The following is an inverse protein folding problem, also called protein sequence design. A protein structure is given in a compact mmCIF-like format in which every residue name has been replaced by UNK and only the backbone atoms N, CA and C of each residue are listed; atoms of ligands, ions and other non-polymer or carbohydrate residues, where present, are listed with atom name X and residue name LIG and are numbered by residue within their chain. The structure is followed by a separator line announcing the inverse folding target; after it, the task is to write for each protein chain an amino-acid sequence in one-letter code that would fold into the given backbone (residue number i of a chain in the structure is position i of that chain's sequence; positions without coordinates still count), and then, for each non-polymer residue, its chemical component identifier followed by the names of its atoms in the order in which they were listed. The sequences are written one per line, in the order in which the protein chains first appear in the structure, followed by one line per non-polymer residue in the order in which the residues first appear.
data_IF_435412570269
#
_entry.id   IF_435412570269
#
_cell.length_a   1.000
_cell.length_b   1.000
_cell.length_c   1.000
_cell.angle_alpha   90.00
_cell.angle_beta   90.00
_cell.angle_gamma   90.00
#
_symmetry.space_group_name_H-M   'P 1'
#
loop_
_entity.id
_entity.type
_entity.pdbx_description
1 polymer ?
#
# COMPACT_ATOMS: atom_id res chain seq x y z
N UNK A 1 -23.16 2.42 -77.57
CA UNK A 1 -24.25 3.98 -76.74
C UNK A 1 -22.92 4.25 -75.45
N UNK A 2 -22.28 5.23 -75.67
CA UNK A 2 -22.09 6.27 -76.00
C UNK A 2 -21.61 7.19 -74.37
N UNK A 3 -20.57 7.86 -74.29
CA UNK A 3 -20.36 8.75 -73.35
C UNK A 3 -21.08 10.39 -73.12
N UNK A 4 -21.23 10.79 -71.85
CA UNK A 4 -20.89 11.88 -71.79
C UNK A 4 -20.67 12.30 -70.04
N UNK A 5 -19.33 12.81 -69.45
CA UNK A 5 -18.80 14.11 -69.55
C UNK A 5 -19.68 15.08 -68.41
N UNK A 6 -19.15 15.77 -67.28
CA UNK A 6 -19.53 16.69 -67.01
C UNK A 6 -18.29 17.53 -65.92
N UNK A 7 -17.15 17.78 -66.45
CA UNK A 7 -16.57 18.83 -65.40
C UNK A 7 -17.03 20.00 -65.19
N UNK A 8 -16.89 20.65 -63.60
CA UNK A 8 -16.17 22.18 -63.53
C UNK A 8 -16.12 22.42 -62.25
N UNK A 9 -14.73 22.90 -62.25
CA UNK A 9 -14.18 23.41 -61.87
C UNK A 9 -13.89 24.28 -60.34
N UNK A 10 -12.67 24.73 -59.75
CA UNK A 10 -12.11 24.99 -58.46
C UNK A 10 -12.32 26.49 -58.12
N UNK A 11 -12.80 27.13 -57.02
CA UNK A 11 -12.17 28.11 -56.30
C UNK A 11 -11.82 28.21 -55.17
N UNK A 12 -10.38 28.30 -55.30
CA UNK A 12 -9.68 28.93 -53.76
C UNK A 12 -10.19 30.35 -53.77
N UNK A 13 -10.35 30.36 -52.20
CA UNK A 13 -9.79 31.82 -51.98
C UNK A 13 -10.30 31.96 -50.16
N UNK A 14 -9.74 32.69 -49.23
CA UNK A 14 -8.21 33.26 -49.36
C UNK A 14 -8.41 33.38 -47.98
N UNK A 15 -7.19 33.19 -47.40
CA UNK A 15 -6.36 33.49 -45.80
C UNK A 15 -6.10 34.83 -46.14
N UNK A 16 -6.42 35.80 -45.56
CA UNK A 16 -6.45 36.52 -44.93
C UNK A 16 -6.05 37.70 -43.57
N UNK A 17 -5.01 37.71 -42.74
CA UNK A 17 -4.53 38.55 -41.77
C UNK A 17 -6.17 39.22 -40.99
N UNK A 18 -5.95 38.96 -39.65
CA UNK A 18 -5.80 39.83 -38.63
C UNK A 18 -5.03 39.65 -37.70
N UNK A 19 -3.83 41.18 -37.55
CA UNK A 19 -2.57 41.06 -36.49
C UNK A 19 -3.39 41.41 -35.53
N UNK A 20 -2.54 41.71 -34.45
CA UNK A 20 -2.24 42.47 -32.95
C UNK A 20 -3.85 42.92 -32.69
N UNK A 21 -3.75 42.50 -31.46
CA UNK A 21 -4.17 43.21 -29.89
C UNK A 21 -4.30 42.39 -29.26
N UNK A 22 -2.90 42.41 -28.39
CA UNK A 22 -2.86 42.45 -26.37
C UNK A 22 -1.42 42.58 -25.84
N UNK A 23 -0.79 43.60 -25.95
CA UNK A 23 0.49 43.73 -25.14
C UNK A 23 -0.02 44.85 -23.84
N UNK A 24 -0.59 44.26 -22.64
CA UNK A 24 -0.40 44.78 -21.30
C UNK A 24 -0.76 43.63 -20.48
N UNK A 25 -0.29 43.45 -19.55
CA UNK A 25 -0.02 43.49 -17.80
C UNK A 25 0.60 41.73 -17.62
N UNK A 26 1.54 41.67 -17.68
CA UNK A 26 2.30 41.03 -17.54
C UNK A 26 3.64 41.08 -16.43
N UNK A 27 2.90 41.97 -15.38
CA UNK A 27 3.61 42.67 -14.08
C UNK A 27 2.59 42.69 -12.79
N UNK A 28 1.67 41.73 -13.08
CA UNK A 28 0.50 42.07 -11.21
C UNK A 28 0.91 40.42 -10.98
N UNK A 29 1.19 39.69 -11.58
CA UNK A 29 1.51 38.08 -10.67
C UNK A 29 3.12 37.95 -9.92
N UNK A 30 3.52 38.90 -10.03
CA UNK A 30 5.40 38.37 -9.34
C UNK A 30 4.98 38.81 -7.71
N UNK A 31 4.37 39.96 -7.11
CA UNK A 31 4.19 40.40 -6.37
C UNK A 31 3.55 39.63 -5.01
N UNK A 32 3.12 38.46 -5.22
CA UNK A 32 1.85 38.04 -3.79
C UNK A 32 2.59 36.88 -3.26
N UNK A 33 3.79 36.57 -4.10
CA UNK A 33 4.65 35.14 -3.45
C UNK A 33 5.75 35.53 -2.72
N UNK A 34 5.95 36.79 -2.69
CA UNK A 34 6.62 37.36 -1.63
C UNK A 34 6.56 38.16 -0.07
N UNK A 35 5.07 37.21 0.61
CA UNK A 35 4.67 37.55 2.25
C UNK A 35 4.39 36.11 2.74
N UNK A 36 4.80 34.89 2.26
CA UNK A 36 4.79 33.83 3.03
C UNK A 36 6.41 33.41 2.96
N UNK A 37 7.26 34.07 3.58
CA UNK A 37 8.39 33.41 4.44
C UNK A 37 8.20 33.38 5.80
N UNK A 38 8.71 32.61 6.19
CA UNK A 38 9.40 31.73 7.71
C UNK A 38 8.55 31.38 8.29
N UNK A 39 8.40 29.95 8.46
CA UNK A 39 7.99 29.16 9.68
C UNK A 39 8.84 28.11 9.53
N UNK A 40 9.34 27.68 8.42
CA UNK A 40 9.25 26.20 7.97
C UNK A 40 11.17 25.62 8.07
N UNK A 41 11.85 26.73 8.90
CA UNK A 41 13.15 26.16 8.47
C UNK A 41 14.15 25.78 9.91
N UNK A 42 13.45 25.76 10.92
CA UNK A 42 14.11 25.23 12.34
C UNK A 42 14.29 24.02 12.62
N UNK A 43 13.81 22.90 11.73
CA UNK A 43 13.50 21.76 12.43
C UNK A 43 14.48 20.74 11.27
N UNK A 44 14.94 21.37 9.82
CA UNK A 44 15.81 20.85 9.58
C UNK A 44 17.27 21.45 9.69
N UNK A 45 17.74 22.06 10.52
CA UNK A 45 19.15 22.70 10.99
C UNK A 45 19.57 21.64 11.89
N UNK A 46 18.93 21.13 13.05
CA UNK A 46 19.26 20.42 14.42
C UNK A 46 20.21 19.22 13.88
N UNK A 47 19.36 18.16 12.55
CA UNK A 47 19.78 17.05 12.53
C UNK A 47 21.21 16.82 11.43
N UNK A 48 21.56 18.16 10.77
CA UNK A 48 22.87 17.65 9.88
C UNK A 48 24.33 18.64 10.52
N UNK A 49 24.25 18.26 12.18
CA UNK A 49 25.45 19.30 12.40
C UNK A 49 25.82 18.43 13.47
N UNK A 50 25.78 16.83 13.55
CA UNK A 50 26.49 15.88 14.52
C UNK A 50 27.94 15.74 13.41
N UNK A 51 28.94 15.56 14.13
CA UNK A 51 30.07 15.62 13.45
C UNK A 51 30.37 14.04 13.42
N UNK A 52 31.20 13.92 11.92
CA UNK A 52 31.47 12.26 11.20
C UNK A 52 32.51 11.51 11.94
N UNK A 53 31.08 11.19 13.00
CA UNK A 53 31.93 10.01 13.65
C UNK A 53 32.32 9.10 12.63
N UNK A 54 33.55 8.33 12.74
CA UNK A 54 34.00 7.04 11.71
C UNK A 54 32.87 5.96 12.19
N UNK A 55 32.90 5.46 10.94
CA UNK A 55 31.44 4.24 11.03
C UNK A 55 31.95 3.44 12.19
N UNK A 56 31.12 3.68 13.37
CA UNK A 56 30.71 2.91 14.67
C UNK A 56 30.58 1.59 13.62
N UNK A 57 30.45 -0.05 14.29
CA UNK A 57 29.67 -0.95 13.60
C UNK A 57 28.49 -0.73 14.20
N UNK A 58 27.56 -0.39 12.91
CA UNK A 58 26.02 -0.36 13.28
C UNK A 58 25.71 -1.66 13.71
N UNK A 59 25.40 -2.03 15.06
CA UNK A 59 25.17 -3.10 15.62
C UNK A 59 23.83 -3.39 14.92
N UNK A 60 22.97 -4.74 14.69
CA UNK A 60 21.80 -4.66 14.70
C UNK A 60 21.30 -4.36 15.74
N UNK A 61 19.80 -3.46 15.44
CA UNK A 61 18.92 -3.70 16.53
C UNK A 61 18.78 -4.81 17.13
N UNK A 62 18.82 -4.43 18.71
CA UNK A 62 18.69 -5.56 19.72
C UNK A 62 17.51 -7.03 19.50
N UNK A 63 17.75 -8.01 19.33
CA UNK A 63 17.01 -8.73 18.69
C UNK A 63 15.50 -8.82 19.93
N UNK A 64 14.29 -8.74 19.37
CA UNK A 64 13.48 -8.86 20.28
C UNK A 64 13.18 -9.91 20.94
N UNK A 65 12.46 -10.41 22.77
CA UNK A 65 12.22 -11.41 22.90
C UNK A 65 10.75 -11.60 22.34
N UNK A 66 10.97 -13.03 22.13
CA UNK A 66 10.21 -13.83 20.72
C UNK A 66 8.71 -14.04 21.11
N UNK A 67 8.74 -12.81 20.44
CA UNK A 67 6.94 -13.42 20.28
C UNK A 67 6.67 -14.31 19.97
N UNK A 68 5.30 -14.95 20.69
CA UNK A 68 4.34 -15.68 20.25
C UNK A 68 3.85 -15.73 18.69
N UNK A 69 3.85 -16.50 17.48
CA UNK A 69 3.82 -16.17 16.43
C UNK A 69 2.05 -16.70 16.21
N UNK A 70 1.34 -16.30 15.91
CA UNK A 70 0.03 -16.53 15.58
C UNK A 70 0.22 -17.86 13.88
N UNK A 71 -0.08 -18.70 14.02
CA UNK A 71 0.03 -19.63 13.21
C UNK A 71 -0.76 -19.31 11.91
N UNK A 72 -0.63 -18.98 10.69
CA UNK A 72 -1.37 -18.21 9.49
C UNK A 72 -2.77 -18.90 9.27
N UNK A 73 -2.43 -20.42 9.59
CA UNK A 73 -4.17 -20.83 9.22
C UNK A 73 -4.66 -20.38 10.15
N UNK A 74 -4.34 -20.30 11.20
CA UNK A 74 -5.23 -19.86 12.86
C UNK A 74 -5.84 -18.54 12.72
N UNK A 75 -4.55 -17.36 11.77
CA UNK A 75 -5.00 -16.03 11.46
C UNK A 75 -5.99 -15.90 10.80
N UNK A 76 -5.71 -16.82 9.73
CA UNK A 76 -7.19 -16.77 8.59
C UNK A 76 -7.96 -17.66 8.64
N UNK A 77 -7.94 -18.26 9.64
CA UNK A 77 -9.48 -18.88 10.10
C UNK A 77 -9.40 -20.25 8.52
N UNK A 78 -8.40 -20.54 8.02
CA UNK A 78 -8.43 -21.61 7.16
C UNK A 78 -9.22 -22.50 7.25
N UNK A 79 -9.03 -23.11 8.61
CA UNK A 79 -10.03 -24.67 8.60
C UNK A 79 -11.42 -24.47 8.71
N UNK A 80 -11.94 -23.27 8.99
CA UNK A 80 -13.31 -23.04 8.73
C UNK A 80 -13.59 -23.05 7.45
N UNK A 81 -13.10 -22.87 6.44
CA UNK A 81 -13.29 -22.39 4.96
C UNK A 81 -13.63 -23.47 4.41
N UNK A 82 -13.85 -24.73 4.79
CA UNK A 82 -13.91 -25.97 3.45
C UNK A 82 -15.43 -25.72 2.89
N UNK A 83 -16.37 -24.85 4.00
CA UNK A 83 -18.18 -24.82 3.13
C UNK A 83 -18.10 -23.57 3.42
N UNK A 84 -17.94 -22.79 2.79
CA UNK A 84 -17.97 -21.32 2.55
C UNK A 84 -19.39 -21.34 0.92
N UNK A 85 -20.37 -21.20 1.14
CA UNK A 85 -21.59 -20.75 0.42
C UNK A 85 -21.52 -19.51 0.25
N UNK A 86 -21.63 -19.20 -1.07
CA UNK A 86 -21.41 -17.34 -1.14
C UNK A 86 -22.77 -17.24 -2.26
N UNK A 87 -22.90 -15.85 -2.09
CA UNK A 87 -24.64 -15.70 -2.42
C UNK A 87 -23.92 -15.16 -4.10
N UNK A 88 -25.01 -15.57 -5.02
CA UNK A 88 -24.81 -14.86 -6.37
C UNK A 88 -24.37 -13.57 -6.62
N UNK A 89 -23.45 -12.71 -6.60
CA UNK A 89 -22.80 -13.04 -8.28
C UNK A 89 -21.33 -13.87 -7.49
N UNK A 90 -21.32 -13.87 -6.06
CA UNK A 90 -19.81 -13.52 -5.22
C UNK A 90 -19.12 -15.35 -5.55
N UNK A 91 -18.38 -15.60 -5.18
CA UNK A 91 -17.92 -16.97 -5.29
C UNK A 91 -16.31 -17.18 -4.33
N UNK A 92 -16.68 -18.21 -3.42
CA UNK A 92 -15.44 -18.72 -2.51
C UNK A 92 -14.13 -18.64 -2.96
N UNK A 93 -13.39 -17.57 -1.86
CA UNK A 93 -12.22 -17.51 -2.26
C UNK A 93 -11.25 -18.67 -0.71
N UNK A 94 -10.68 -19.44 -0.88
CA UNK A 94 -10.05 -20.71 -0.07
C UNK A 94 -8.43 -20.09 -0.22
N UNK A 95 -8.11 -20.21 0.76
CA UNK A 95 -6.45 -20.99 1.09
C UNK A 95 -5.54 -21.68 0.54
N UNK A 96 -4.51 -21.66 0.18
CA UNK A 96 -3.61 -22.65 -0.51
C UNK A 96 -2.46 -22.82 0.24
N UNK A 97 -2.43 -24.06 0.75
CA UNK A 97 -1.21 -24.25 1.59
C UNK A 97 -0.41 -25.41 1.06
N UNK A 98 0.82 -24.92 0.62
CA UNK A 98 1.94 -25.93 0.01
C UNK A 98 2.67 -25.99 0.93
N UNK A 99 3.58 -27.37 0.88
CA UNK A 99 4.63 -28.27 1.74
C UNK A 99 5.77 -27.40 1.56
N UNK A 100 6.06 -26.79 2.47
CA UNK A 100 7.90 -26.14 2.45
C UNK A 100 8.66 -26.99 2.51
N UNK A 101 9.03 -28.27 3.04
CA UNK A 101 9.65 -28.90 3.52
C UNK A 101 10.38 -29.27 1.50
N UNK A 102 9.74 -29.13 0.47
CA UNK A 102 10.36 -29.92 -0.37
C UNK A 102 10.68 -28.70 -1.23
N UNK A 103 11.08 -27.54 -0.68
CA UNK A 103 12.00 -26.12 -0.81
C UNK A 103 13.68 -25.87 -0.21
N UNK A 104 14.02 -25.41 -1.43
CA UNK A 104 15.53 -24.52 -0.63
C UNK A 104 15.46 -23.72 0.22
N UNK A 105 16.59 -23.32 0.89
CA UNK A 105 16.08 -22.52 1.70
C UNK A 105 16.21 -20.72 0.98
N UNK A 106 14.83 -20.36 1.07
CA UNK A 106 14.87 -18.45 0.98
C UNK A 106 14.77 -18.31 2.22
N UNK A 107 15.08 -16.50 1.92
CA UNK A 107 15.57 -15.47 3.18
C UNK A 107 14.00 -14.81 3.06
N UNK A 108 13.37 -14.70 2.10
CA UNK A 108 11.99 -14.27 1.79
C UNK A 108 10.97 -15.61 1.75
N UNK A 109 9.89 -15.67 2.95
CA UNK A 109 9.40 -16.83 2.77
C UNK A 109 8.76 -17.19 1.65
N UNK A 110 8.42 -18.30 1.07
CA UNK A 110 7.12 -18.56 0.03
C UNK A 110 5.65 -18.42 0.77
N UNK A 111 5.25 -17.51 0.91
CA UNK A 111 3.85 -16.73 1.55
C UNK A 111 3.54 -15.92 0.86
N UNK A 112 2.51 -15.79 0.19
CA UNK A 112 1.63 -14.87 -0.26
C UNK A 112 0.44 -14.09 0.61
N UNK A 113 0.43 -12.92 1.09
CA UNK A 113 -0.80 -12.56 1.45
C UNK A 113 -1.43 -11.69 0.89
N UNK A 114 -2.54 -11.63 0.89
CA UNK A 114 -3.55 -10.68 0.13
C UNK A 114 -5.10 -10.43 1.44
N UNK A 115 -5.11 -9.25 1.34
CA UNK A 115 -5.89 -8.31 2.31
C UNK A 115 -7.12 -8.06 1.44
N UNK A 116 -9.07 -8.53 1.86
CA UNK A 116 -10.08 -7.62 1.62
C UNK A 116 -10.74 -7.33 2.64
N UNK A 117 -10.91 -5.97 3.46
CA UNK A 117 -11.53 -5.50 3.95
C UNK A 117 -12.87 -4.73 3.56
N UNK A 118 -14.33 -5.19 4.40
CA UNK A 118 -14.87 -4.75 4.04
C UNK A 118 -15.84 -3.49 5.12
N UNK A 119 -14.76 -3.67 6.34
CA UNK A 119 -15.83 -2.81 7.24
C UNK A 119 -17.00 -3.26 7.88
N UNK A 120 -17.44 -3.06 9.24
CA UNK A 120 -17.81 -3.86 10.55
C UNK A 120 -18.93 -4.26 10.45
N UNK A 121 -19.88 -3.68 8.93
CA UNK A 121 -21.06 -3.42 9.28
C UNK A 121 -22.04 -4.90 8.17
N UNK A 122 -20.86 -6.11 7.73
CA UNK A 122 -21.46 -7.72 7.11
C UNK A 122 -20.72 -8.11 7.92
N UNK A 123 -21.27 -9.51 8.01
CA UNK A 123 -20.37 -10.69 8.28
C UNK A 123 -19.59 -11.34 7.17
N UNK A 124 -18.12 -10.99 7.50
CA UNK A 124 -17.14 -11.04 6.70
C UNK A 124 -17.13 -12.59 6.01
N UNK A 125 -17.56 -12.44 4.95
CA UNK A 125 -17.18 -13.92 3.62
C UNK A 125 -16.38 -13.92 3.25
N UNK A 126 -15.66 -14.67 2.94
CA UNK A 126 -14.56 -15.20 1.61
C UNK A 126 -15.57 -15.19 0.69
N UNK A 127 -16.57 -14.49 0.29
CA UNK A 127 -16.87 -15.04 -1.16
C UNK A 127 -16.91 -13.53 -1.60
N UNK A 128 -16.25 -13.13 -2.74
CA UNK A 128 -15.51 -12.16 -3.53
C UNK A 128 -16.21 -12.12 -4.93
N UNK A 129 -15.71 -11.02 -5.90
CA UNK A 129 -16.60 -10.96 -6.93
C UNK A 129 -15.65 -11.49 -7.89
N UNK A 130 -15.97 -12.89 -8.75
CA UNK A 130 -15.28 -13.45 -9.72
C UNK A 130 -13.93 -12.76 -10.06
N UNK A 131 -13.86 -11.65 -10.41
CA UNK A 131 -12.72 -10.83 -10.70
C UNK A 131 -11.69 -10.41 -10.09
N UNK A 132 -12.24 -10.29 -8.91
CA UNK A 132 -11.04 -10.42 -7.69
C UNK A 132 -10.72 -11.88 -7.35
N UNK A 133 -11.20 -13.07 -7.62
CA UNK A 133 -11.06 -14.30 -7.45
C UNK A 133 -10.20 -14.75 -8.58
N UNK A 134 -10.35 -14.08 -9.79
CA UNK A 134 -9.27 -14.34 -10.81
C UNK A 134 -8.00 -13.62 -10.92
N UNK A 135 -8.32 -12.60 -10.13
CA UNK A 135 -6.75 -12.19 -9.87
C UNK A 135 -5.53 -13.05 -9.03
N UNK A 136 -6.68 -13.57 -7.90
CA UNK A 136 -5.97 -14.18 -6.80
C UNK A 136 -5.35 -15.88 -7.71
N UNK A 137 -6.22 -16.50 -8.43
CA UNK A 137 -5.78 -17.34 -9.01
C UNK A 137 -4.38 -17.20 -9.66
N UNK A 138 -4.59 -16.13 -10.87
CA UNK A 138 -2.92 -15.27 -11.25
C UNK A 138 -1.74 -15.71 -10.54
N UNK A 139 -2.56 -14.77 -9.21
CA UNK A 139 -0.99 -15.42 -8.14
C UNK A 139 -0.52 -16.61 -8.21
N UNK A 140 -1.77 -17.66 -7.92
CA UNK A 140 -1.96 -18.87 -7.50
C UNK A 140 -0.95 -19.78 -8.69
N UNK A 141 -0.80 -19.34 -9.76
CA UNK A 141 -0.74 -19.79 -11.06
C UNK A 141 0.67 -19.94 -11.56
N UNK A 142 0.76 -18.35 -11.17
CA UNK A 142 2.30 -18.02 -11.22
C UNK A 142 3.55 -17.94 -10.16
N UNK A 143 3.33 -18.77 -9.16
CA UNK A 143 3.89 -18.97 -7.87
C UNK A 143 3.30 -20.31 -7.11
N UNK A 144 3.60 -21.24 -8.15
CA UNK A 144 2.76 -22.85 -7.48
C UNK A 144 3.24 -23.37 -6.52
N UNK A 145 4.52 -22.70 -5.82
CA UNK A 145 5.05 -23.41 -4.63
C UNK A 145 4.99 -22.07 -3.66
N UNK A 146 4.22 -21.71 -3.49
CA UNK A 146 3.91 -20.16 -2.29
C UNK A 146 2.28 -20.98 -1.88
N UNK A 147 2.51 -20.82 -0.35
CA UNK A 147 1.70 -20.79 -0.31
C UNK A 147 0.62 -19.39 -0.04
N UNK A 148 -0.87 -19.99 -0.29
CA UNK A 148 -1.43 -18.21 -0.22
C UNK A 148 -2.72 -18.17 0.96
N UNK A 149 -2.47 -17.12 1.34
CA UNK A 149 -3.20 -16.47 2.78
C UNK A 149 -4.24 -15.17 2.30
N UNK A 150 -5.45 -15.50 2.43
CA UNK A 150 -6.36 -14.42 2.42
C UNK A 150 -6.85 -13.94 3.52
N UNK A 151 -6.28 -12.70 3.82
CA UNK A 151 -6.98 -12.05 5.36
C UNK A 151 -8.10 -11.19 4.75
N UNK A 152 -9.22 -11.67 6.16
CA UNK A 152 -10.31 -10.96 6.17
C UNK A 152 -10.38 -9.72 7.67
N UNK A 153 -11.51 -9.07 7.30
CA UNK A 153 -11.15 -7.77 8.48
C UNK A 153 -10.98 -8.56 10.16
N UNK A 154 -11.31 -9.64 10.38
CA UNK A 154 -10.81 -10.24 11.53
C UNK A 154 -9.29 -10.56 11.48
N UNK A 155 -8.80 -11.35 10.77
CA UNK A 155 -7.32 -11.55 10.89
C UNK A 155 -6.68 -10.35 10.47
N UNK A 156 -7.16 -9.08 10.12
CA UNK A 156 -5.92 -8.02 10.09
C UNK A 156 -6.76 -7.41 11.29
N UNK A 157 -7.78 -7.39 11.78
CA UNK A 157 -7.94 -6.62 13.10
C UNK A 157 -7.04 -7.81 14.10
N UNK A 158 -6.94 -8.48 14.07
CA UNK A 158 -6.01 -9.35 14.95
C UNK A 158 -4.59 -9.63 15.29
N UNK A 159 -4.20 -9.15 13.77
CA UNK A 159 -3.00 -8.69 14.06
C UNK A 159 -2.81 -7.15 14.32
N UNK A 160 -3.52 -6.38 14.16
CA UNK A 160 -3.36 -4.79 14.72
C UNK A 160 -3.39 -5.19 15.89
N UNK A 161 -4.08 -5.80 16.71
CA UNK A 161 -4.42 -5.90 17.99
C UNK A 161 -4.10 -6.45 19.23
N UNK A 162 -2.70 -7.08 18.41
CA UNK A 162 -2.15 -7.98 19.18
C UNK A 162 -0.82 -7.19 19.68
N UNK A 163 -0.16 -7.74 20.57
CA UNK A 163 1.39 -7.21 21.60
C UNK A 163 1.86 -7.00 20.65
N UNK A 164 2.83 -5.95 20.22
CA UNK A 164 4.25 -5.86 19.84
C UNK A 164 5.20 -4.94 20.54
N UNK A 165 5.72 -5.50 21.15
CA UNK A 165 6.86 -5.20 22.19
C UNK A 165 8.18 -3.68 21.37
N UNK A 166 8.01 -3.86 19.88
CA UNK A 166 8.38 -3.18 18.86
C UNK A 166 7.81 -1.41 18.87
N UNK A 167 6.86 -1.84 18.67
CA UNK A 167 5.53 -0.76 18.47
C UNK A 167 4.22 -0.78 19.77
N UNK A 168 5.40 -0.47 21.31
CA UNK A 168 4.10 -0.81 22.33
C UNK A 168 2.57 -0.15 22.41
N UNK A 169 2.63 1.39 21.46
CA UNK A 169 1.50 1.52 20.88
C UNK A 169 0.61 1.74 20.39
N UNK A 170 1.05 0.60 19.11
CA UNK A 170 0.27 0.56 18.02
C UNK A 170 -1.36 0.17 18.50
N UNK A 171 -1.54 -0.90 19.36
CA UNK A 171 -3.16 -1.06 18.93
C UNK A 171 -3.87 0.02 19.40
N UNK A 172 -3.18 0.93 20.70
CA UNK A 172 -3.86 1.93 20.99
C UNK A 172 -4.21 3.38 19.72
N UNK A 173 -2.71 3.03 19.66
CA UNK A 173 -3.08 4.45 18.18
C UNK A 173 -3.81 4.05 17.38
N UNK A 174 -4.20 2.68 17.06
CA UNK A 174 -5.22 2.47 15.88
C UNK A 174 -6.37 2.31 16.25
N UNK A 175 -6.93 2.20 17.41
CA UNK A 175 -8.02 2.65 17.69
C UNK A 175 -8.79 4.19 17.74
N UNK A 176 -7.65 4.56 18.23
CA UNK A 176 -7.85 6.36 18.92
C UNK A 176 -7.77 6.87 17.79
N UNK A 177 -6.82 7.07 16.97
CA UNK A 177 -6.41 7.82 16.03
C UNK A 177 -6.96 7.01 14.43
N UNK A 178 -6.17 5.90 13.83
CA UNK A 178 -6.63 5.42 12.89
C UNK A 178 -8.67 5.13 12.55
N UNK A 179 -9.35 6.18 12.53
CA UNK A 179 -10.59 5.82 12.70
C UNK A 179 -11.69 5.81 11.51
N UNK A 180 -11.16 5.95 10.39
CA UNK A 180 -11.79 6.10 8.78
C UNK A 180 -9.82 5.70 8.00
N UNK A 181 -10.87 4.58 7.35
CA UNK A 181 -10.03 4.53 5.74
C UNK A 181 -9.76 2.89 6.32
N UNK A 182 -10.18 2.23 5.36
CA UNK A 182 -9.60 0.76 5.06
C UNK A 182 -7.87 0.91 3.94
N UNK A 183 -8.10 2.22 3.57
CA UNK A 183 -6.23 1.68 2.78
C UNK A 183 -5.86 2.04 3.69
N UNK A 184 -5.77 2.80 5.17
CA UNK A 184 -4.71 3.26 5.98
C UNK A 184 -4.49 1.82 6.77
N UNK A 185 -6.03 1.63 7.13
CA UNK A 185 -5.63 0.04 7.76
C UNK A 185 -4.88 -1.29 7.57
N UNK A 186 -5.06 -0.86 5.89
CA UNK A 186 -4.10 -1.97 5.04
C UNK A 186 -2.64 -1.64 4.95
N UNK A 187 -2.63 -0.33 4.80
CA UNK A 187 -0.90 0.17 4.96
C UNK A 187 -0.02 -0.03 6.02
N UNK A 188 -0.70 -0.43 7.40
CA UNK A 188 -0.33 -0.44 8.44
C UNK A 188 -0.49 -2.08 8.42
N UNK A 189 -1.55 -2.59 8.40
CA UNK A 189 -1.35 -3.91 8.26
C UNK A 189 -0.64 -4.97 7.46
N UNK A 190 -0.43 -4.49 6.30
CA UNK A 190 1.08 -5.20 5.19
C UNK A 190 1.76 -4.81 5.48
N UNK A 191 2.53 -3.82 6.22
CA UNK A 191 4.11 -3.37 6.90
C UNK A 191 4.24 -4.91 8.10
N UNK A 192 2.83 -4.98 9.11
CA UNK A 192 3.13 -5.66 9.84
C UNK A 192 3.15 -6.78 9.85
N UNK A 193 1.89 -7.62 8.92
CA UNK A 193 2.31 -8.99 8.06
C UNK A 193 3.70 -9.60 7.96
N UNK A 194 4.40 -8.46 6.77
CA UNK A 194 5.67 -9.02 6.29
C UNK A 194 6.63 -9.47 7.43
N UNK A 195 6.74 -8.17 8.41
CA UNK A 195 7.62 -8.23 9.21
C UNK A 195 7.39 -8.87 10.40
N UNK A 196 6.56 -9.71 10.58
CA UNK A 196 5.95 -11.04 11.40
C UNK A 196 6.20 -12.24 10.55
N UNK A 197 5.94 -12.18 9.61
CA UNK A 197 5.70 -13.26 8.82
C UNK A 197 6.85 -13.59 7.60
N UNK A 198 7.18 -12.45 7.06
CA UNK A 198 8.13 -12.14 5.60
C UNK A 198 6.99 -12.28 4.66
N UNK A 199 7.12 -12.74 2.96
CA UNK A 199 6.82 -13.17 2.08
C UNK A 199 6.45 -11.87 1.57
N UNK A 200 5.59 -12.34 0.57
CA UNK A 200 5.01 -11.39 -0.64
C UNK A 200 3.63 -10.44 -0.12
N UNK A 201 3.43 -9.16 -0.29
CA UNK A 201 2.00 -9.11 -0.22
C UNK A 201 1.84 -8.46 -1.34
N UNK A 202 0.70 -8.64 -1.35
CA UNK A 202 -0.62 -7.50 -3.09
C UNK A 202 -1.77 -7.29 -2.50
N UNK A 203 -1.64 -5.84 -3.19
CA UNK A 203 -3.24 -5.62 -3.27
C UNK A 203 -4.06 -6.77 -3.64
N UNK A 204 -5.38 -7.26 -3.45
CA UNK A 204 -6.21 -7.95 -4.75
C UNK A 204 -6.47 -7.93 -5.64
N UNK A 205 -6.60 -6.38 -5.70
CA UNK A 205 -6.71 -6.32 -7.66
C UNK A 205 -5.96 -5.84 -8.11
N UNK A 206 -4.73 -5.83 -8.09
CA UNK A 206 -3.10 -6.48 -8.75
C UNK A 206 -2.79 -7.56 -8.91
N UNK A 207 -3.11 -7.75 -10.30
CA UNK A 207 -2.53 -9.32 -10.75
C UNK A 207 -1.07 -9.22 -11.59
N UNK A 208 -0.60 -10.30 -11.14
CA UNK A 208 1.18 -10.25 -11.85
C UNK A 208 1.06 -10.71 -13.32
N UNK A 209 1.68 -10.28 -14.17
CA UNK A 209 1.90 -10.43 -15.25
C UNK A 209 2.68 -11.71 -15.94
N UNK A 210 2.48 -12.22 -16.47
CA UNK A 210 3.21 -13.41 -17.48
C UNK A 210 4.32 -13.30 -17.11
N UNK A 211 5.05 -12.49 -16.95
CA UNK A 211 6.79 -12.27 -16.38
C UNK A 211 6.70 -12.50 -15.31
N UNK A 212 5.83 -11.94 -14.20
CA UNK A 212 6.48 -11.84 -13.27
C UNK A 212 5.48 -13.56 -12.47
N UNK A 213 6.84 -14.09 -12.29
CA UNK A 213 6.77 -16.00 -11.84
C UNK A 213 7.74 -15.70 -10.37
N UNK A 214 7.63 -16.90 -9.61
CA UNK A 214 8.14 -17.08 -8.40
C UNK A 214 9.52 -17.09 -8.50
N UNK A 215 10.29 -17.23 -9.94
CA UNK A 215 12.12 -16.88 -9.95
C UNK A 215 12.48 -15.25 -10.06
N UNK A 216 10.97 -14.72 -10.12
CA UNK A 216 11.67 -12.96 -10.16
C UNK A 216 12.07 -12.79 -8.55
N UNK A 217 11.89 -13.54 -7.24
CA UNK A 217 12.45 -13.42 -6.57
C UNK A 217 13.61 -14.61 -6.33
N UNK A 218 15.00 -13.70 -6.03
CA UNK A 218 16.48 -14.87 -5.79
C UNK A 218 16.45 -15.22 -4.44
N UNK A 219 16.81 -16.34 -4.26
CA UNK A 219 16.41 -17.39 -2.73
C UNK A 219 17.52 -16.13 -1.89
N UNK A 220 18.38 -15.19 -2.32
CA UNK A 220 19.26 -14.67 -1.41
C UNK A 220 18.36 -12.77 -1.25
N UNK A 221 17.82 -12.48 -2.01
CA UNK A 221 17.30 -11.62 -1.62
C UNK A 221 15.91 -11.83 -0.27
N UNK A 222 16.44 -10.47 0.01
CA UNK A 222 15.98 -9.99 1.84
C UNK A 222 14.90 -9.10 1.66
N UNK A 223 14.51 -8.24 0.90
CA UNK A 223 13.66 -7.72 0.19
C UNK A 223 13.46 -7.69 -1.25
N UNK A 224 12.08 -7.23 -1.73
CA UNK A 224 12.01 -7.69 -3.14
C UNK A 224 10.83 -5.80 -3.68
N UNK A 225 10.82 -4.90 -4.61
CA UNK A 225 9.79 -4.58 -4.49
C UNK A 225 9.91 -4.56 -6.29
N UNK A 226 9.00 -3.90 -6.75
CA UNK A 226 8.34 -3.30 -7.81
C UNK A 226 8.67 -1.67 -7.51
N UNK A 227 8.91 -0.78 -9.07
CA UNK A 227 9.22 0.19 -9.20
C UNK A 227 7.39 0.95 -9.71
N UNK A 228 7.03 2.17 -8.81
CA UNK A 228 5.76 3.17 -8.81
C UNK A 228 5.74 3.83 -9.80
N UNK A 229 4.99 4.49 -10.48
CA UNK A 229 5.42 5.29 -11.37
C UNK A 229 6.13 7.09 -10.85
N UNK A 230 6.59 7.06 -10.30
CA UNK A 230 7.40 8.14 -9.45
C UNK A 230 8.60 7.70 -8.95
N UNK A 231 9.15 5.94 -9.35
CA UNK A 231 10.23 5.54 -9.48
C UNK A 231 10.66 5.18 -7.87
N UNK A 232 9.58 5.15 -6.93
CA UNK A 232 9.69 4.38 -5.53
C UNK A 232 9.31 2.99 -5.49
N UNK A 233 9.82 2.45 -4.37
CA UNK A 233 9.44 0.67 -3.66
C UNK A 233 8.21 1.44 -4.09
N UNK A 234 7.01 0.14 -4.96
CA UNK A 234 5.68 0.09 -4.81
C UNK A 234 5.35 -0.64 -3.05
N UNK A 235 4.05 -0.09 -2.88
CA UNK A 235 3.41 -0.63 -1.84
C UNK A 235 2.33 -1.86 -1.97
N UNK A 236 1.91 -1.60 -3.11
CA UNK A 236 0.99 -2.39 -4.00
C UNK A 236 1.17 -4.27 -4.09
N UNK A 237 2.60 -3.95 -4.23
CA UNK A 237 3.26 -5.59 -4.40
C UNK A 237 4.65 -5.13 -3.52
N UNK A 238 5.22 -6.08 -2.83
CA UNK A 238 6.32 -5.96 -1.83
C UNK A 238 6.78 -7.36 -1.34
N UNK A 239 7.88 -7.82 -0.90
CA UNK A 239 8.32 -8.80 -0.43
C UNK A 239 9.55 -8.54 0.34
N UNK A 240 9.26 -9.03 1.61
CA UNK A 240 10.79 -9.15 2.50
C UNK A 240 10.40 -10.57 3.50
N UNK A 241 11.86 -10.42 3.77
CA UNK A 241 12.33 -11.38 5.13
C UNK A 241 11.69 -11.15 6.55
N UNK A 242 10.64 -12.20 7.32
CA UNK A 242 10.96 -11.93 8.80
C UNK A 242 11.48 -10.70 9.74
N UNK A 243 10.97 -9.57 10.16
CA UNK A 243 11.69 -8.86 10.94
C UNK A 243 12.79 -7.83 9.86
N UNK A 244 12.68 -7.42 8.61
CA UNK A 244 13.29 -7.14 8.05
C UNK A 244 12.97 -5.28 7.90
N UNK A 245 14.75 -4.74 8.09
CA UNK A 245 14.33 -3.51 8.84
C UNK A 245 13.97 -2.62 7.69
N UNK A 246 13.82 -2.60 6.55
CA UNK A 246 12.85 -1.41 6.04
C UNK A 246 10.91 -2.19 6.88
N UNK A 247 10.50 -3.09 6.55
CA UNK A 247 9.09 -3.05 7.61
C UNK A 247 9.44 -2.35 8.65
N UNK A 248 10.54 -2.54 9.74
CA UNK A 248 10.55 -1.55 11.24
C UNK A 248 10.45 -0.45 10.75
N UNK A 249 11.75 0.50 9.95
CA UNK A 249 11.73 1.91 9.66
C UNK A 249 10.58 2.09 9.54
N UNK A 250 9.46 1.78 8.15
CA UNK A 250 8.46 2.09 7.90
C UNK A 250 7.34 2.10 8.62
N UNK A 251 7.37 1.47 9.89
CA UNK A 251 6.24 1.40 10.93
C UNK A 251 6.47 2.26 12.03
N UNK A 252 7.99 2.42 12.15
CA UNK A 252 7.99 3.84 13.28
C UNK A 252 8.09 5.29 12.45
N UNK A 253 7.59 5.12 10.80
CA UNK A 253 7.82 6.63 10.46
C UNK A 253 6.25 6.35 10.57
N UNK A 254 5.85 5.58 10.11
CA UNK A 254 4.23 5.85 10.40
C UNK A 254 3.40 6.19 11.37
N UNK A 255 3.41 5.47 12.42
CA UNK A 255 3.80 5.67 14.10
C UNK A 255 3.75 7.47 14.38
N UNK A 256 4.88 7.41 13.98
CA UNK A 256 5.42 9.29 13.96
C UNK A 256 4.54 10.21 13.19
N UNK A 257 4.35 9.64 11.85
CA UNK A 257 2.89 10.79 11.12
C UNK A 257 1.73 10.57 11.53
N UNK A 258 1.76 9.56 12.04
CA UNK A 258 -0.14 9.42 12.67
C UNK A 258 -0.05 10.39 14.03
N UNK A 259 1.17 10.27 14.68
CA UNK A 259 0.63 10.96 16.17
C UNK A 259 1.07 12.59 15.88
N UNK A 260 2.00 12.66 14.80
CA UNK A 260 2.23 14.39 14.70
C UNK A 260 0.80 14.72 13.25
N UNK A 261 -0.49 14.38 13.53
CA UNK A 261 -1.47 14.66 13.27
C UNK A 261 -1.82 15.62 13.88
N UNK A 262 -2.08 16.57 12.92
CA UNK A 262 -3.21 18.38 13.75
C UNK A 262 -4.81 17.60 13.92
N UNK A 263 -5.37 17.29 12.84
CA UNK A 263 -6.27 16.93 12.48
C UNK A 263 -6.58 15.63 11.93
N UNK A 264 -7.20 14.52 12.66
CA UNK A 264 -7.22 12.69 12.43
C UNK A 264 -8.89 12.76 11.35
N UNK A 265 -9.32 13.73 10.98
CA UNK A 265 -10.33 13.96 10.13
C UNK A 265 -9.72 14.11 8.88
N UNK A 266 -8.22 14.72 9.13
CA UNK A 266 -8.45 15.16 7.87
C UNK A 266 -6.43 14.74 6.77
N UNK A 267 -6.47 13.55 6.67
CA UNK A 267 -5.97 12.34 6.06
C UNK A 267 -5.21 12.45 5.10
N UNK A 268 -4.05 12.34 4.29
CA UNK A 268 -3.50 12.03 3.04
C UNK A 268 -2.82 10.90 3.04
N UNK A 269 -3.45 9.49 2.97
CA UNK A 269 -3.24 8.40 2.94
C UNK A 269 -1.78 8.19 2.77
N UNK A 270 -1.44 8.64 1.28
CA UNK A 270 -0.11 8.77 0.68
C UNK A 270 1.05 9.07 1.45
N UNK A 271 0.84 10.24 2.65
CA UNK A 271 1.89 10.66 2.59
C UNK A 271 2.09 10.04 3.69
N UNK A 272 0.91 9.79 4.51
CA UNK A 272 0.77 9.11 6.34
C UNK A 272 1.41 7.90 6.34
N UNK A 273 0.37 6.65 5.85
CA UNK A 273 1.11 5.28 5.78
C UNK A 273 1.16 4.96 4.78
N UNK A 274 1.18 5.65 3.40
CA UNK A 274 0.91 5.30 1.87
C UNK A 274 2.80 4.73 1.52
N UNK A 275 2.72 4.70 0.31
CA UNK A 275 4.10 4.96 -0.58
C UNK A 275 5.27 5.65 0.25
N UNK A 276 4.84 6.79 0.70
CA UNK A 276 6.03 7.72 1.26
C UNK A 276 6.25 7.48 2.37
N UNK A 277 5.84 6.76 3.12
CA UNK A 277 6.56 6.19 4.99
C UNK A 277 7.29 5.26 4.28
N UNK A 278 6.86 4.21 3.27
CA UNK A 278 7.45 3.05 2.60
C UNK A 278 8.92 3.62 2.20
N UNK A 279 9.15 4.88 1.52
CA UNK A 279 9.86 5.12 0.41
C UNK A 279 11.53 5.26 1.83
N UNK A 280 10.64 6.28 2.78
CA UNK A 280 11.46 6.64 3.79
C UNK A 280 12.33 5.10 5.03
N UNK A 281 11.48 4.22 4.82
CA UNK A 281 11.81 3.07 5.51
C UNK A 281 13.16 2.48 4.33
N UNK A 282 12.66 2.45 3.61
CA UNK A 282 13.52 1.82 2.22
C UNK A 282 14.79 2.63 2.33
N UNK A 283 14.67 4.05 2.22
CA UNK A 283 16.00 4.68 2.50
C UNK A 283 16.61 5.15 3.23
N UNK A 284 16.15 4.35 5.08
CA UNK A 284 17.14 4.13 5.94
C UNK A 284 17.70 2.99 5.57
N UNK A 285 17.74 1.73 5.34
CA UNK A 285 18.06 0.46 5.16
C UNK A 285 19.32 1.01 3.87
N UNK A 286 18.77 1.08 2.60
CA UNK A 286 19.73 1.71 1.40
C UNK A 286 20.97 2.23 1.69
N UNK A 287 20.59 3.05 2.56
CA UNK A 287 21.46 4.54 2.92
C UNK A 287 23.51 3.91 2.56
N UNK A 288 23.90 3.78 1.46
CA UNK A 288 25.40 3.12 0.83
C UNK A 288 25.52 4.07 -0.07
N UNK A 289 27.11 3.88 -0.86
CA UNK A 289 26.98 4.60 -1.93
C UNK A 289 26.48 3.67 -2.78
N UNK A 290 25.75 4.10 -3.81
CA UNK A 290 25.05 3.96 -5.28
C UNK A 290 26.19 4.06 -5.46
N UNK A 291 26.34 3.02 -6.70
CA UNK A 291 27.76 2.98 -7.82
C UNK A 291 27.25 4.33 -8.65
N UNK A 292 28.79 5.02 -8.71
CA UNK A 292 28.96 6.51 -9.39
C UNK A 292 27.31 6.46 -9.97
N UNK A 293 26.18 7.17 -10.00
CA UNK A 293 25.75 7.72 -10.93
C UNK A 293 23.87 6.79 -10.49
N UNK A 294 24.13 6.30 -9.69
CA UNK A 294 22.76 5.15 -9.58
C UNK A 294 21.95 5.97 -7.86
N UNK A 295 21.23 6.19 -8.33
CA UNK A 295 20.35 6.49 -6.74
C UNK A 295 19.70 4.84 -6.29
N UNK A 296 19.37 5.15 -5.09
CA UNK A 296 19.05 4.04 -4.42
C UNK A 296 17.69 3.66 -4.86
N UNK A 297 17.05 4.08 -5.78
CA UNK A 297 15.27 3.84 -5.87
C UNK A 297 15.56 3.31 -7.94
N UNK A 298 16.99 3.19 -8.31
CA UNK A 298 16.92 3.20 -9.27
C UNK A 298 16.28 1.47 -9.44
N UNK A 299 16.39 0.74 -10.50
CA UNK A 299 15.87 -0.77 -10.66
C UNK A 299 17.30 -1.09 -10.75
N UNK A 300 17.48 -2.46 -9.76
CA UNK A 300 18.61 -3.25 -9.68
C UNK A 300 18.18 -4.08 -8.49
N UNK A 301 19.83 -4.53 -8.24
CA UNK A 301 20.05 -4.75 -6.83
C UNK A 301 20.96 -4.11 -6.47
N UNK A 302 20.59 -4.24 -4.59
CA UNK A 302 20.74 -2.95 -4.04
C UNK A 302 21.78 -3.63 -2.47
N UNK A 303 22.94 -3.73 -2.13
CA UNK A 303 23.21 -4.28 -1.04
C UNK A 303 23.01 -2.97 0.27
N UNK A 304 22.37 -3.17 1.71
CA UNK A 304 21.98 -2.24 2.34
C UNK A 304 22.92 -2.49 3.35
N UNK A 305 22.58 -1.71 4.26
CA UNK A 305 22.62 -1.89 5.92
C UNK A 305 22.38 -3.48 6.15
N UNK A 306 22.76 -3.59 7.57
CA UNK A 306 22.12 -4.90 8.14
C UNK A 306 22.71 -6.40 7.18
N UNK A 307 23.64 -6.41 6.33
CA UNK A 307 23.80 -7.04 4.96
C UNK A 307 22.44 -7.61 4.73
N UNK A 308 21.91 -6.57 4.51
CA UNK A 308 20.41 -6.59 3.78
C UNK A 308 20.46 -6.66 1.55
N UNK A 309 20.29 -7.56 1.27
CA UNK A 309 20.45 -7.22 -0.23
C UNK A 309 18.81 -7.32 -0.93
N UNK A 310 18.73 -6.33 -1.56
CA UNK A 310 17.59 -5.76 -2.01
C UNK A 310 16.85 -5.42 -3.69
N UNK A 311 16.45 -6.42 -4.35
CA UNK A 311 15.90 -6.25 -5.51
C UNK A 311 14.83 -5.31 -5.47
N UNK A 312 15.23 -4.56 -6.81
CA UNK A 312 14.24 -3.53 -7.02
C UNK A 312 14.04 -4.06 -8.68
N UNK A 313 12.63 -4.23 -9.25
CA UNK A 313 11.85 -4.53 -10.57
C UNK A 313 11.13 -2.71 -11.39
N UNK A 314 11.79 -2.78 -12.21
CA UNK A 314 10.74 -1.80 -13.12
C UNK A 314 9.50 -2.00 -13.27
N UNK A 315 8.78 -1.30 -14.66
CA UNK A 315 7.42 -1.64 -14.68
C UNK A 315 7.31 -2.78 -15.60
N UNK A 316 6.15 -3.33 -15.72
CA UNK A 316 5.66 -4.87 -16.78
C UNK A 316 5.30 -6.01 -16.11
N UNK A 317 6.32 -6.09 -15.22
CA UNK A 317 5.46 -7.28 -14.17
C UNK A 317 4.43 -7.39 -13.36
N UNK A 318 3.64 -6.42 -13.49
CA UNK A 318 1.86 -6.19 -13.39
C UNK A 318 0.96 -6.52 -14.65
N UNK A 319 -0.51 -6.94 -14.57
CA UNK A 319 -1.12 -7.16 -15.48
C UNK A 319 -2.18 -6.00 -15.29
N UNK A 320 -2.63 -5.51 -16.73
CA UNK A 320 -3.59 -4.50 -16.41
C UNK A 320 -5.20 -5.23 -16.29
N UNK A 321 -5.14 -6.40 -15.77
CA UNK A 321 -6.77 -7.21 -16.27
C UNK A 321 -7.62 -6.28 -15.07
N UNK A 322 -7.52 -5.59 -14.04
CA UNK A 322 -8.75 -4.91 -13.47
C UNK A 322 -8.82 -3.67 -14.34
N UNK A 323 -8.46 -3.53 -14.89
CA UNK A 323 -8.33 -2.21 -15.88
C UNK A 323 -9.12 -2.51 -16.89
N UNK A 324 -9.19 -3.79 -17.36
CA UNK A 324 -10.03 -4.50 -18.47
C UNK A 324 -11.34 -4.10 -18.48
N UNK A 325 -12.48 -3.53 -19.80
CA UNK A 325 -13.58 -3.70 -20.15
C UNK A 325 -14.11 -4.80 -20.36
N UNK A 326 -15.40 -4.78 -19.66
CA UNK A 326 -16.16 -6.01 -19.53
C UNK A 326 -17.45 -5.55 -19.43
N UNK A 327 -18.23 -6.50 -20.36
CA UNK A 327 -20.12 -6.01 -20.09
C UNK A 327 -20.67 -6.40 -18.54
N UNK A 328 -21.03 -5.38 -18.51
CA UNK A 328 -22.22 -4.89 -17.30
C UNK A 328 -23.49 -5.45 -17.40
N UNK A 329 -23.90 -4.97 -18.26
CA UNK A 329 -25.24 -5.47 -19.00
C UNK A 329 -25.35 -5.21 -20.63
N UNK A 330 -26.85 -5.34 -21.30
CA UNK A 330 -26.66 -5.08 -22.68
C UNK A 330 -25.65 -4.07 -23.61
N UNK A 331 -26.02 -2.85 -22.39
CA UNK A 331 -26.10 -1.54 -23.08
C UNK A 331 -24.31 -0.62 -22.10
N UNK A 332 -24.20 -1.37 -21.06
CA UNK A 332 -22.80 -0.84 -20.42
C UNK A 332 -21.65 -1.39 -20.40
N UNK A 333 -20.25 -1.33 -20.71
CA UNK A 333 -19.14 -2.05 -20.76
C UNK A 333 -18.56 -0.99 -19.67
N UNK A 334 -18.09 -1.33 -18.34
CA UNK A 334 -17.56 -1.01 -17.35
C UNK A 334 -15.49 -1.61 -17.38
N UNK A 335 -14.93 -1.21 -15.95
CA UNK A 335 -14.12 -2.27 -16.06
C UNK A 335 -14.05 -3.20 -14.85
N UNK A 336 -13.14 -4.24 -14.87
CA UNK A 336 -14.03 -5.13 -13.85
C UNK A 336 -13.65 -4.76 -12.35
N UNK A 337 -12.69 -3.87 -12.28
CA UNK A 337 -12.50 -3.23 -10.93
C UNK A 337 -13.54 -2.28 -10.48
N UNK A 338 -14.52 -1.89 -11.42
CA UNK A 338 -16.20 -1.23 -11.37
C UNK A 338 -16.81 -2.42 -10.76
N UNK A 339 -16.91 -3.32 -12.03
CA UNK A 339 -17.97 -4.18 -11.49
C UNK A 339 -17.54 -4.99 -10.20
N UNK A 340 -16.26 -5.34 -9.74
CA UNK A 340 -16.63 -5.54 -8.41
C UNK A 340 -16.78 -4.71 -7.29
N UNK A 341 -16.23 -3.43 -7.68
CA UNK A 341 -17.00 -2.90 -6.55
C UNK A 341 -18.39 -2.32 -6.64
N UNK A 342 -19.27 -2.56 -7.54
CA UNK A 342 -20.66 -2.28 -7.78
C UNK A 342 -21.32 -3.69 -7.10
N UNK A 343 -20.92 -5.30 -7.44
CA UNK A 343 -20.80 -6.49 -6.91
C UNK A 343 -20.87 -6.44 -5.14
N UNK A 344 -19.93 -5.43 -4.70
CA UNK A 344 -19.67 -5.60 -3.59
C UNK A 344 -20.55 -4.50 -3.14
N UNK A 345 -20.85 -3.87 -3.42
CA UNK A 345 -21.60 -2.73 -3.31
C UNK A 345 -20.39 -1.39 -1.86
N UNK A 346 -19.37 -1.76 -2.54
CA UNK A 346 -18.09 -0.92 -2.20
C UNK A 346 -17.78 0.46 -2.34
N UNK A 347 -17.29 1.77 -1.47
CA UNK A 347 -17.05 2.63 -1.98
C UNK A 347 -15.95 2.94 -1.78
N UNK A 348 -15.58 4.00 -2.70
CA UNK A 348 -13.94 3.98 -2.64
C UNK A 348 -13.81 5.05 -1.31
N UNK A 349 -12.90 4.51 -0.78
CA UNK A 349 -12.27 5.29 0.52
C UNK A 349 -12.12 7.07 0.68
N UNK A 350 -11.84 7.82 -0.82
CA UNK A 350 -12.05 8.98 -0.86
C UNK A 350 -13.28 9.76 -0.22
N UNK A 351 -14.62 8.89 -1.36
CA UNK A 351 -16.01 9.09 -1.28
C UNK A 351 -16.15 8.88 0.49
N UNK A 352 -15.84 7.62 0.50
CA UNK A 352 -17.12 7.12 2.15
C UNK A 352 -15.80 8.79 3.43
N UNK A 353 -14.60 8.91 2.95
CA UNK A 353 -14.58 9.88 3.51
C UNK A 353 -14.58 11.40 3.60
N UNK A 354 -15.56 11.75 2.08
CA UNK A 354 -16.34 12.76 2.21
C UNK A 354 -17.61 12.83 2.34
N UNK A 355 -18.51 11.49 3.10
CA UNK A 355 -19.87 11.21 2.95
C UNK A 355 -19.58 11.21 4.66
N UNK A 356 -19.01 10.32 5.13
CA UNK A 356 -18.69 10.54 6.92
C UNK A 356 -17.90 11.85 7.70
N UNK A 357 -17.10 12.20 7.04
CA UNK A 357 -16.34 13.62 7.70
C UNK A 357 -17.03 13.98 8.88
N UNK A 358 -17.99 14.24 8.94
CA UNK A 358 -18.71 15.10 9.97
C UNK A 358 -19.05 14.18 11.00
N UNK A 359 -19.02 12.68 10.87
CA UNK A 359 -19.22 11.99 11.75
C UNK A 359 -17.54 11.75 12.77
N UNK A 360 -16.46 12.25 11.79
CA UNK A 360 -15.19 12.17 12.40
C UNK A 360 -14.72 13.51 13.99
N UNK A 361 -15.61 13.00 15.05
CA UNK A 361 -14.83 14.44 15.96
C UNK A 361 -12.94 14.09 15.21
N UNK A 362 -12.69 15.38 14.95
CA UNK A 362 -11.31 15.96 14.45
C UNK A 362 -10.33 16.30 15.39
N UNK A 363 -9.40 16.67 15.60
CA UNK A 363 -8.39 17.76 16.03
C UNK A 363 -7.00 16.37 16.38
N UNK A 364 -6.20 16.93 17.04
CA UNK A 364 -4.75 16.08 17.18
C UNK A 364 -5.13 14.63 17.68
N UNK A 365 -4.09 13.93 16.94
CA UNK A 365 -4.06 12.41 17.90
C UNK A 365 -3.55 12.09 19.32
N UNK A 366 -2.77 13.14 19.71
CA UNK A 366 -2.48 13.37 21.07
C UNK A 366 -3.38 13.43 21.93
N UNK A 367 -4.43 14.59 22.02
CA UNK A 367 -5.63 14.99 22.60
C UNK A 367 -6.66 13.85 22.57
N UNK A 368 -6.72 13.08 21.25
CA UNK A 368 -8.09 11.68 21.38
C UNK A 368 -7.26 10.77 22.35
N UNK A 369 -5.50 10.68 22.40
CA UNK A 369 -5.25 9.26 23.41
C UNK A 369 -5.46 9.92 24.39
N UNK A 370 -5.04 11.07 24.82
CA UNK A 370 -5.18 11.64 26.38
C UNK A 370 -6.64 11.41 27.00
N UNK A 371 -7.41 12.16 26.27
CA UNK A 371 -9.35 11.69 26.48
C UNK A 371 -9.82 10.43 26.56
N UNK A 372 -8.99 9.08 25.73
CA UNK A 372 -9.44 8.20 25.65
C UNK A 372 -8.48 7.48 27.24
N UNK A 373 -7.55 7.79 27.48
CA UNK A 373 -6.97 7.55 28.62
C UNK A 373 -8.10 7.94 30.34
N UNK A 374 -8.21 9.19 30.18
CA UNK A 374 -8.97 9.72 31.19
C UNK A 374 -10.68 9.45 31.18
N UNK A 375 -11.31 8.41 30.21
CA UNK A 375 -12.54 8.19 29.72
C UNK A 375 -12.06 6.30 30.97
N UNK A 376 -10.98 6.05 30.46
CA UNK A 376 -10.42 4.38 30.97
C UNK A 376 -10.66 4.37 32.48
N UNK A 377 -9.77 5.55 32.92
CA UNK A 377 -9.55 6.10 34.62
C UNK A 377 -10.55 6.01 35.32
N UNK A 378 -12.10 6.59 34.56
CA UNK A 378 -13.15 7.18 35.30
C UNK A 378 -13.99 6.00 35.11
N UNK A 379 -13.93 4.55 34.89
CA UNK A 379 -14.64 3.52 34.99
C UNK A 379 -14.61 2.74 36.24
N UNK A 380 -15.66 2.79 36.80
CA UNK A 380 -15.23 2.29 38.25
C UNK A 380 -14.71 1.28 37.76
N UNK A 381 -13.97 0.42 38.79
CA UNK A 381 -13.64 -0.87 38.85
C UNK A 381 -15.17 -1.57 38.94
N UNK A 382 -15.10 -2.65 38.01
CA UNK A 382 -16.37 -3.65 38.06
C UNK A 382 -15.70 -4.31 39.24
N UNK A 383 -15.89 -4.35 40.69
CA UNK A 383 -15.82 -5.05 42.05
C UNK A 383 -15.95 -6.37 41.28
N UNK A 384 -15.26 -7.42 41.43
CA UNK A 384 -15.21 -9.10 41.12
C UNK A 384 -16.58 -9.62 41.77
#
# INVERSE_FOLDING_TARGET
MAARLGETVAKRKGQQRRGNKLVLSLLGLVAVLIIHGRTSDMITDVLDRTPYLPPAVVQSPPASPPQKKIPLTELTNSAASSKVECPAPLVPLHDRIVDQSSFGPHKIPRLIHIAYIRGTETPTSRCLPPDLVATVQKWKDNFPSYSFFFHRDEAVDTLLQQDWPEFPHLAKIMKTCVKFGGAIKIDIWRVLVLYKYGGIYSDIDEAPSVKFTEDAIQFNDSAFFLSDAWNRPSQWIQAMEAEHPIAYFTMLEILKRVLALEDISVIKPVFLTGPDALKFGYGKVLWGEGKEGQTIFDVGVHDGKFNKRVRKLGKGYTSDYMTQLVAWDATENITRKERAARQQNSTHWTKMIREKREEVVGGPCWDRLYEADLKNSNKPESLP
#
